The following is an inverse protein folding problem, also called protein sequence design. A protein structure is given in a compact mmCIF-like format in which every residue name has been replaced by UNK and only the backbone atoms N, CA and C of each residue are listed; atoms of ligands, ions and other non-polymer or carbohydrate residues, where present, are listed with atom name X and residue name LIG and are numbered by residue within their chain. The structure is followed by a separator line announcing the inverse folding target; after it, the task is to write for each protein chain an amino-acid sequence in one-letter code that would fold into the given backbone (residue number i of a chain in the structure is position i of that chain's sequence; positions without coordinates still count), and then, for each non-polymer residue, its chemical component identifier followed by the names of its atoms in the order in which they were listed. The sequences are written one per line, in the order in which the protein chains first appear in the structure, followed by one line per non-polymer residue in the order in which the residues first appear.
data_IF_271233066093
#
_entry.id   IF_271233066093
#
_cell.length_a   1.000
_cell.length_b   1.000
_cell.length_c   1.000
_cell.angle_alpha   90.00
_cell.angle_beta   90.00
_cell.angle_gamma   90.00
#
_symmetry.space_group_name_H-M   'P 1'
#
loop_
_entity.id
_entity.type
_entity.pdbx_description
1 polymer ?
#
# COMPACT_ATOMS: atom_id res chain seq x y z
N UNK A 1 19.67 -5.09 64.66
CA UNK A 1 20.65 -3.98 63.65
C UNK A 1 20.65 -5.00 62.67
N UNK A 2 19.28 -4.21 61.39
CA UNK A 2 19.37 -5.06 60.61
C UNK A 2 20.11 -3.87 59.26
N UNK A 3 20.69 -4.25 58.08
CA UNK A 3 21.57 -2.88 57.61
C UNK A 3 20.12 -3.09 56.63
N UNK A 4 19.85 -2.00 56.41
CA UNK A 4 19.30 -1.14 55.52
C UNK A 4 19.74 -1.39 53.97
N UNK A 5 19.57 -1.61 53.03
CA UNK A 5 20.19 -1.69 52.23
C UNK A 5 19.69 -0.67 50.97
N UNK A 6 20.76 0.33 50.84
CA UNK A 6 20.78 1.76 50.15
C UNK A 6 20.31 1.07 48.44
N UNK A 7 19.22 0.80 48.17
CA UNK A 7 18.94 0.65 47.03
C UNK A 7 19.30 1.49 46.42
N UNK A 8 20.41 1.93 45.40
CA UNK A 8 20.63 2.96 44.43
C UNK A 8 19.82 2.78 43.15
N UNK A 9 18.71 4.36 43.18
CA UNK A 9 18.24 4.61 42.38
C UNK A 9 18.70 3.82 40.89
N UNK A 10 17.53 3.04 40.05
CA UNK A 10 18.28 3.12 38.54
C UNK A 10 18.14 4.57 38.05
N UNK A 11 19.04 4.63 37.15
CA UNK A 11 19.89 5.67 35.84
C UNK A 11 18.48 5.88 35.32
N UNK A 12 18.11 7.00 34.72
CA UNK A 12 16.61 7.29 33.92
C UNK A 12 16.71 6.55 32.58
N UNK A 13 16.27 5.48 31.63
CA UNK A 13 16.71 4.96 30.74
C UNK A 13 16.60 6.28 29.82
N UNK A 14 17.33 6.24 28.86
CA UNK A 14 17.60 7.73 27.62
C UNK A 14 16.31 7.47 27.31
N UNK A 15 15.08 8.31 27.12
CA UNK A 15 13.94 8.20 26.33
C UNK A 15 14.89 8.24 24.49
N UNK A 16 14.36 7.48 23.83
CA UNK A 16 14.58 7.31 22.48
C UNK A 16 13.78 8.43 21.86
N UNK A 17 14.45 9.25 21.48
CA UNK A 17 14.09 10.91 20.70
C UNK A 17 14.34 10.05 19.05
N UNK A 18 12.93 9.91 18.46
CA UNK A 18 12.78 9.58 17.42
C UNK A 18 12.96 10.67 16.51
N UNK A 19 14.37 10.51 15.57
CA UNK A 19 14.53 12.13 14.69
C UNK A 19 13.61 12.15 13.83
N UNK A 20 13.09 13.12 13.18
CA UNK A 20 12.26 13.02 12.44
C UNK A 20 12.86 13.37 11.14
N UNK A 21 12.05 12.92 9.84
CA UNK A 21 12.83 12.97 8.73
C UNK A 21 13.37 14.51 7.66
N UNK A 22 14.38 14.44 7.28
CA UNK A 22 14.64 15.77 6.66
C UNK A 22 13.06 16.11 5.34
N UNK A 23 13.23 17.16 5.26
CA UNK A 23 12.11 17.03 3.85
C UNK A 23 12.34 16.33 2.86
N UNK A 24 13.68 16.34 2.36
CA UNK A 24 13.97 15.95 1.10
C UNK A 24 14.17 14.61 1.22
N UNK A 25 14.16 13.77 2.45
CA UNK A 25 13.92 12.26 2.64
C UNK A 25 12.64 11.89 2.98
N UNK A 26 11.63 12.95 3.16
CA UNK A 26 10.00 12.79 2.85
C UNK A 26 10.10 12.35 1.72
N UNK A 27 9.93 13.48 0.78
CA UNK A 27 9.38 13.35 -0.56
C UNK A 27 10.08 11.81 -1.77
N UNK A 28 11.55 11.64 -0.89
CA UNK A 28 12.34 10.02 -1.30
C UNK A 28 11.32 9.09 -1.19
N UNK A 29 11.19 9.39 0.12
CA UNK A 29 10.40 8.04 0.16
C UNK A 29 9.14 7.85 0.06
N UNK A 30 8.35 8.46 0.00
CA UNK A 30 6.65 8.48 -0.21
C UNK A 30 7.03 8.32 -1.95
N UNK A 31 7.80 9.41 -2.45
CA UNK A 31 8.05 9.09 -3.85
C UNK A 31 8.26 7.23 -4.33
N UNK A 32 9.04 6.71 -3.30
CA UNK A 32 9.26 5.64 -3.68
C UNK A 32 8.32 4.46 -3.13
N UNK A 33 8.05 4.92 -2.52
CA UNK A 33 6.27 4.12 -1.63
C UNK A 33 5.20 4.09 -3.01
N UNK A 34 5.08 5.17 -3.75
CA UNK A 34 4.12 5.09 -5.33
C UNK A 34 4.46 3.92 -5.88
N UNK A 35 6.13 4.60 -6.77
CA UNK A 35 6.61 3.78 -7.27
C UNK A 35 7.23 2.16 -7.25
N UNK A 36 6.74 1.73 -6.01
CA UNK A 36 6.41 0.41 -5.62
C UNK A 36 5.76 -0.14 -6.01
N UNK A 37 4.71 0.16 -6.86
CA UNK A 37 3.31 -0.60 -7.82
C UNK A 37 4.28 -1.19 -8.66
N UNK A 38 5.54 -0.20 -9.72
CA UNK A 38 6.48 -0.92 -11.05
C UNK A 38 7.10 -2.71 -10.43
N UNK A 39 7.51 -2.86 -9.11
CA UNK A 39 7.53 -4.32 -8.52
C UNK A 39 6.33 -5.07 -9.34
N UNK A 40 5.30 -4.57 -9.14
CA UNK A 40 4.23 -5.60 -9.55
C UNK A 40 4.22 -6.38 -11.00
N UNK A 41 5.22 -5.19 -12.32
CA UNK A 41 5.52 -5.99 -13.60
C UNK A 41 6.36 -6.88 -13.10
N UNK A 42 6.63 -7.23 -12.72
CA UNK A 42 8.27 -8.48 -12.65
C UNK A 42 7.25 -9.64 -11.62
N UNK A 43 6.92 -9.49 -10.50
CA UNK A 43 6.71 -10.25 -9.38
C UNK A 43 5.06 -10.32 -9.24
N UNK A 44 4.15 -9.89 -9.43
CA UNK A 44 2.96 -9.17 -9.28
C UNK A 44 2.76 -8.84 -8.15
N UNK A 45 2.84 -8.86 -7.09
CA UNK A 45 2.23 -9.19 -5.92
C UNK A 45 3.41 -8.26 -4.97
N UNK A 46 4.67 -7.91 -5.17
CA UNK A 46 5.82 -6.94 -4.19
C UNK A 46 5.79 -5.87 -3.70
N UNK A 47 4.85 -5.37 -4.89
CA UNK A 47 4.90 -3.74 -5.01
C UNK A 47 4.24 -3.02 -3.27
N UNK A 48 2.90 -3.63 -2.82
CA UNK A 48 2.30 -3.54 -1.95
C UNK A 48 3.35 -3.70 -0.25
N UNK A 49 3.96 -4.97 -0.84
CA UNK A 49 4.97 -5.22 0.42
C UNK A 49 5.88 -4.09 0.85
N UNK A 50 6.82 -3.69 -0.30
CA UNK A 50 7.59 -2.50 -0.43
C UNK A 50 7.39 -1.18 -0.15
N UNK A 51 6.10 -0.49 -0.51
CA UNK A 51 5.27 -0.01 0.38
C UNK A 51 4.97 0.06 1.30
N UNK A 52 4.39 -1.38 2.08
CA UNK A 52 4.67 -1.94 3.83
C UNK A 52 5.56 -1.47 3.74
N UNK A 53 6.79 -2.24 3.68
CA UNK A 53 7.61 -1.72 4.22
C UNK A 53 7.85 -0.58 4.55
N UNK A 54 8.28 0.88 4.06
CA UNK A 54 8.49 2.17 3.70
C UNK A 54 7.27 2.33 4.81
N UNK A 55 6.02 2.35 5.07
CA UNK A 55 5.44 2.82 6.23
C UNK A 55 5.62 1.98 7.08
N UNK A 56 6.20 0.91 7.54
CA UNK A 56 6.26 0.29 9.03
C UNK A 56 7.33 1.39 9.41
N UNK A 57 8.59 1.35 8.59
CA UNK A 57 10.36 1.68 9.20
C UNK A 57 9.92 3.61 8.80
N UNK A 58 9.09 4.05 8.40
CA UNK A 58 9.16 5.67 8.38
C UNK A 58 7.95 6.39 9.19
N UNK A 59 6.46 5.13 9.52
CA UNK A 59 5.46 5.41 10.00
C UNK A 59 5.57 6.44 11.39
N UNK A 60 6.42 6.47 12.47
CA UNK A 60 6.92 6.95 13.59
C UNK A 60 7.42 8.50 13.23
N UNK A 61 8.53 8.44 12.23
CA UNK A 61 9.50 9.42 12.25
C UNK A 61 9.00 10.52 10.76
N UNK A 62 7.80 10.32 9.96
CA UNK A 62 7.22 10.90 9.14
C UNK A 62 5.63 10.63 8.64
N UNK A 63 4.56 11.71 9.24
CA UNK A 63 3.24 11.49 8.77
C UNK A 63 3.20 11.78 7.41
N UNK A 64 3.77 12.54 6.71
CA UNK A 64 3.75 12.00 5.01
C UNK A 64 4.04 11.32 4.62
N UNK A 65 5.37 10.63 5.06
CA UNK A 65 5.58 9.18 4.49
C UNK A 65 4.40 8.19 4.58
N UNK A 66 4.22 8.31 6.04
CA UNK A 66 3.03 7.19 6.61
C UNK A 66 2.00 7.71 5.33
N UNK A 67 1.15 8.50 5.17
CA UNK A 67 -0.13 8.80 4.33
C UNK A 67 0.36 8.25 3.00
N UNK A 68 1.34 8.79 2.48
CA UNK A 68 1.94 8.09 0.91
C UNK A 68 2.06 7.00 0.47
N UNK A 69 2.69 6.03 1.80
CA UNK A 69 2.69 4.58 1.59
C UNK A 69 1.53 3.90 2.18
N UNK A 70 0.32 4.60 3.13
CA UNK A 70 -0.63 3.56 3.12
C UNK A 70 -1.39 3.50 2.10
N UNK A 71 -1.61 5.04 1.11
CA UNK A 71 -2.46 4.91 0.25
C UNK A 71 -2.21 4.30 -0.80
N UNK A 72 -0.39 3.51 -1.14
CA UNK A 72 -0.38 3.44 -2.35
C UNK A 72 -0.31 1.77 -1.87
N UNK A 73 -0.06 1.91 -0.59
CA UNK A 73 -0.32 -0.08 -0.06
C UNK A 73 -2.07 -0.18 -0.89
N UNK A 74 -3.18 0.34 -0.40
CA UNK A 74 -4.34 0.28 -0.45
C UNK A 74 -4.86 0.48 -1.81
N UNK A 75 -4.35 1.48 -2.82
CA UNK A 75 -4.46 1.58 -4.00
C UNK A 75 -3.87 0.19 -4.56
N UNK A 76 -2.81 -0.13 -4.59
CA UNK A 76 -2.14 -1.01 -5.40
C UNK A 76 -3.12 -2.57 -5.11
N UNK A 77 -2.94 -2.68 -3.31
CA UNK A 77 -4.04 -3.92 -3.27
C UNK A 77 -5.59 -3.57 -4.33
N UNK A 78 -6.48 -3.13 -3.50
CA UNK A 78 -7.54 -2.78 -4.73
C UNK A 78 -7.53 -3.09 -6.76
N UNK A 79 -6.75 -2.38 -6.96
CA UNK A 79 -6.09 -2.60 -8.64
C UNK A 79 -5.81 -3.55 -8.71
N UNK A 80 -4.71 -4.44 -8.07
CA UNK A 80 -4.01 -5.72 -8.64
C UNK A 80 -4.88 -7.00 -7.57
N UNK A 81 -4.64 -6.96 -6.47
CA UNK A 81 -5.20 -8.26 -5.93
C UNK A 81 -7.11 -8.08 -5.94
N UNK A 82 -7.99 -6.70 -5.58
CA UNK A 82 -9.06 -6.74 -5.85
C UNK A 82 -9.33 -7.36 -7.42
N UNK A 83 -8.90 -6.91 -8.51
CA UNK A 83 -8.99 -7.50 -9.79
C UNK A 83 -8.66 -8.40 -10.25
N UNK A 84 -7.71 -9.35 -9.50
CA UNK A 84 -7.11 -10.65 -9.78
C UNK A 84 -8.20 -11.31 -9.05
N UNK A 85 -8.76 -10.98 -7.67
CA UNK A 85 -9.54 -11.76 -7.20
C UNK A 85 -11.12 -12.03 -7.99
N UNK A 86 -11.54 -10.85 -8.32
CA UNK A 86 -12.69 -10.76 -9.15
C UNK A 86 -12.58 -11.66 -10.27
N UNK A 87 -11.69 -11.93 -11.02
CA UNK A 87 -11.57 -12.70 -12.22
C UNK A 87 -11.18 -14.09 -11.40
N UNK A 88 -10.76 -14.52 -10.71
CA UNK A 88 -10.88 -15.64 -10.04
C UNK A 88 -12.40 -16.29 -9.49
N UNK A 89 -13.18 -15.41 -9.33
CA UNK A 89 -14.60 -15.86 -8.84
C UNK A 89 -15.33 -15.88 -10.14
N UNK A 90 -15.01 -14.82 -11.32
CA UNK A 90 -15.53 -15.03 -12.32
C UNK A 90 -15.24 -16.90 -13.44
N UNK A 91 -13.65 -17.52 -13.03
CA UNK A 91 -13.41 -18.39 -13.35
C UNK A 91 -14.13 -19.42 -12.68
N UNK A 92 -14.25 -19.24 -11.38
CA UNK A 92 -14.41 -20.42 -10.19
C UNK A 92 -15.85 -20.45 -10.47
N UNK A 93 -16.28 -19.95 -10.98
CA UNK A 93 -18.29 -19.69 -11.12
C UNK A 93 -18.58 -20.71 -12.90
N UNK A 94 -17.81 -19.88 -13.30
CA UNK A 94 -17.47 -20.60 -14.74
C UNK A 94 -17.21 -22.00 -14.85
N UNK A 95 -15.99 -22.30 -14.00
CA UNK A 95 -15.68 -24.12 -14.28
C UNK A 95 -16.76 -24.78 -13.31
N UNK A 96 -17.31 -24.47 -12.22
CA UNK A 96 -18.59 -24.79 -11.66
C UNK A 96 -19.58 -24.64 -12.24
N UNK A 97 -20.06 -24.31 -13.39
CA UNK A 97 -21.21 -24.35 -14.00
C UNK A 97 -21.22 -25.27 -15.42
N UNK A 98 -19.51 -25.06 -15.60
CA UNK A 98 -19.15 -25.75 -16.73
C UNK A 98 -19.54 -27.40 -16.54
N UNK A 99 -19.65 -28.09 -15.25
CA UNK A 99 -19.76 -29.37 -14.98
C UNK A 99 -21.08 -29.84 -15.83
N UNK A 100 -22.09 -28.87 -15.66
CA UNK A 100 -23.38 -28.94 -16.25
C UNK A 100 -23.49 -28.53 -17.47
N UNK A 101 -22.88 -28.65 -18.00
CA UNK A 101 -22.59 -27.96 -19.48
C UNK A 101 -23.02 -26.14 -19.79
N UNK A 102 -23.56 -25.46 -18.77
CA UNK A 102 -23.96 -24.44 -18.93
C UNK A 102 -23.22 -23.48 -18.64
N UNK A 103 -21.39 -23.63 -17.78
CA UNK A 103 -20.27 -23.08 -17.68
C UNK A 103 -19.91 -22.80 -19.11
N UNK A 104 -19.94 -23.60 -20.12
CA UNK A 104 -19.28 -23.76 -21.46
C UNK A 104 -19.94 -22.42 -21.91
N UNK A 105 -21.58 -21.85 -21.93
CA UNK A 105 -21.96 -21.02 -22.43
C UNK A 105 -21.41 -19.22 -21.76
N UNK A 106 -20.51 -19.85 -20.40
CA UNK A 106 -20.30 -18.40 -19.76
C UNK A 106 -18.94 -18.21 -20.22
N UNK A 107 -18.29 -18.64 -20.65
CA UNK A 107 -16.75 -18.79 -21.29
C UNK A 107 -16.55 -17.54 -22.18
N UNK A 108 -17.45 -17.26 -22.75
CA UNK A 108 -17.21 -16.01 -23.70
C UNK A 108 -17.24 -14.73 -23.11
N UNK A 109 -18.06 -14.59 -22.14
CA UNK A 109 -18.65 -13.30 -21.10
C UNK A 109 -16.95 -13.42 -20.23
N UNK A 110 -17.20 -14.11 -19.38
CA UNK A 110 -15.53 -14.68 -18.50
C UNK A 110 -14.59 -14.24 -19.51
N UNK A 111 -14.79 -14.24 -21.00
CA UNK A 111 -13.14 -14.31 -21.19
C UNK A 111 -13.28 -12.55 -21.57
N UNK A 112 -14.43 -11.79 -21.75
CA UNK A 112 -14.62 -10.78 -22.08
C UNK A 112 -14.42 -9.74 -20.74
N UNK A 113 -14.59 -10.08 -19.74
CA UNK A 113 -14.72 -9.47 -18.43
C UNK A 113 -13.17 -9.59 -17.74
N UNK A 114 -12.60 -10.67 -17.97
CA UNK A 114 -11.27 -10.86 -17.57
C UNK A 114 -10.39 -9.75 -18.30
N UNK A 115 -10.80 -9.38 -19.79
CA UNK A 115 -10.23 -8.52 -20.13
C UNK A 115 -9.99 -7.52 -20.23
N UNK A 116 -11.74 -6.95 -20.02
CA UNK A 116 -11.60 -5.44 -19.06
C UNK A 116 -11.19 -5.76 -17.86
N UNK A 117 -11.12 -6.33 -17.15
CA UNK A 117 -10.17 -6.64 -15.54
C UNK A 117 -9.29 -6.36 -16.21
N UNK A 118 -8.81 -7.02 -16.85
CA UNK A 118 -6.56 -6.87 -17.10
C UNK A 118 -6.34 -5.37 -17.26
N UNK A 119 -7.24 -4.11 -17.73
CA UNK A 119 -6.88 -2.98 -17.63
C UNK A 119 -6.91 -2.39 -16.49
N UNK A 120 -7.09 -2.88 -15.06
CA UNK A 120 -7.13 -2.31 -13.45
C UNK A 120 -5.97 -2.33 -13.18
N UNK A 121 -4.85 -3.16 -13.32
CA UNK A 121 -3.08 -2.67 -13.06
C UNK A 121 -2.66 -1.52 -13.76
N UNK A 122 -2.85 -1.40 -14.83
CA UNK A 122 -3.11 0.09 -15.73
C UNK A 122 -2.91 1.36 -15.01
N UNK A 123 -4.01 1.68 -14.45
CA UNK A 123 -4.66 2.49 -13.44
C UNK A 123 -3.63 2.38 -12.60
N UNK A 124 -3.56 1.33 -11.64
CA UNK A 124 -2.34 1.46 -10.21
C UNK A 124 -1.11 2.17 -11.12
N UNK A 125 -0.53 1.70 -12.21
CA UNK A 125 0.85 2.28 -12.89
C UNK A 125 0.72 3.58 -12.92
N UNK A 126 -0.25 4.20 -13.86
CA UNK A 126 -0.54 5.56 -14.25
C UNK A 126 -0.40 6.49 -12.58
N UNK A 127 -1.25 5.70 -12.22
CA UNK A 127 -1.42 6.62 -10.81
C UNK A 127 -0.29 6.40 -9.99
N UNK A 128 0.38 5.04 -9.57
CA UNK A 128 1.67 5.29 -9.21
C UNK A 128 2.73 6.66 -9.59
N UNK A 129 2.93 6.35 -10.90
CA UNK A 129 3.91 7.17 -11.56
C UNK A 129 3.38 8.61 -11.07
N UNK A 130 1.93 9.21 -11.49
CA UNK A 130 1.59 10.63 -11.06
C UNK A 130 2.30 10.68 -9.75
N UNK A 131 1.70 10.03 -8.82
CA UNK A 131 1.96 9.96 -7.02
C UNK A 131 3.30 10.90 -6.86
N UNK A 132 4.35 9.88 -7.49
CA UNK A 132 5.47 9.67 -7.51
C UNK A 132 6.34 10.91 -8.12
N UNK A 133 5.93 11.13 -9.23
CA UNK A 133 6.45 12.83 -9.96
C UNK A 133 5.39 14.15 -9.39
N UNK A 134 3.82 13.97 -8.23
CA UNK A 134 4.25 14.98 -7.95
C UNK A 134 4.91 15.10 -6.49
N UNK A 135 4.45 13.76 -5.95
CA UNK A 135 5.41 13.60 -4.28
C UNK A 135 6.77 14.39 -4.21
N UNK A 136 7.57 14.00 -5.74
CA UNK A 136 8.58 14.13 -5.80
C UNK A 136 8.95 15.93 -5.60
N UNK A 137 8.22 16.36 -6.56
CA UNK A 137 8.07 18.13 -6.20
C UNK A 137 7.17 18.47 -5.08
N UNK A 138 7.24 17.96 -4.43
CA UNK A 138 6.84 18.84 -3.04
C UNK A 138 5.40 18.76 -2.75
N UNK A 139 4.25 18.20 -3.78
CA UNK A 139 2.89 18.17 -3.45
C UNK A 139 1.95 16.99 -2.71
N UNK A 140 1.16 17.27 -2.44
CA UNK A 140 0.51 16.65 -1.39
C UNK A 140 -0.44 15.70 -2.46
N UNK A 141 0.07 14.72 -2.82
CA UNK A 141 -1.14 13.90 -3.88
C UNK A 141 -1.82 12.91 -3.18
N UNK A 142 -2.75 12.68 -3.90
CA UNK A 142 -4.10 12.43 -3.90
C UNK A 142 -4.47 11.50 -4.30
N UNK A 143 -4.68 10.35 -3.99
CA UNK A 143 -5.47 8.77 -5.25
C UNK A 143 -6.98 9.41 -4.78
N UNK A 144 -7.75 9.67 -5.89
CA UNK A 144 -8.77 9.78 -6.11
C UNK A 144 -9.92 8.88 -5.18
N UNK A 145 -9.85 7.78 -5.21
CA UNK A 145 -10.22 6.54 -4.49
C UNK A 145 -9.90 6.74 -2.84
N UNK A 146 -8.52 6.45 -2.21
CA UNK A 146 -8.53 5.74 -0.81
C UNK A 146 -7.76 7.12 -0.43
N UNK A 147 -7.46 8.27 -1.00
CA UNK A 147 -6.87 9.38 0.10
C UNK A 147 -7.41 9.99 0.69
N UNK A 148 -8.78 9.81 0.80
CA UNK A 148 -9.44 10.17 1.84
C UNK A 148 -9.68 9.17 3.39
N UNK A 149 -9.82 8.20 2.70
CA UNK A 149 -9.39 6.88 4.17
C UNK A 149 -8.54 6.86 4.76
N UNK A 150 -7.45 7.45 4.38
CA UNK A 150 -6.11 7.29 4.90
C UNK A 150 -5.73 8.75 5.72
N UNK A 151 -6.50 9.83 5.19
CA UNK A 151 -6.05 11.30 5.41
C UNK A 151 -5.59 11.71 6.83
N UNK A 152 -6.35 10.58 7.67
CA UNK A 152 -6.06 11.04 9.83
C UNK A 152 -4.52 10.49 9.66
N UNK A 153 -3.75 9.93 9.01
CA UNK A 153 -2.28 9.61 8.90
C UNK A 153 -1.74 10.99 8.85
N UNK A 154 -1.76 11.53 8.22
CA UNK A 154 -1.61 13.20 7.59
C UNK A 154 -1.89 14.38 8.88
N UNK A 155 -2.79 14.24 8.62
CA UNK A 155 -3.61 15.58 9.62
C UNK A 155 -3.46 14.92 10.98
N UNK A 156 -3.57 13.87 11.67
CA UNK A 156 -3.37 13.16 13.12
C UNK A 156 -4.51 13.16 14.01
N UNK A 157 -5.53 12.87 13.17
CA UNK A 157 -6.96 12.73 13.99
C UNK A 157 -7.40 11.87 13.87
#
# INVERSE_FOLDING_TARGET
MSAEIYETPASPEPIRQIEPLSPSDERTWAMLAHLSVLANLVTGFLGPIAALVIYLVYKDRSRFVAYHALQSIIFQLIWWVGGGALIGVIWTVTGVLSAVLIGLLCIPFALVFTFALLLMPLVALIYGIIGAIQVSQGYDFRYWLVGDWVRGTLTGS
#
